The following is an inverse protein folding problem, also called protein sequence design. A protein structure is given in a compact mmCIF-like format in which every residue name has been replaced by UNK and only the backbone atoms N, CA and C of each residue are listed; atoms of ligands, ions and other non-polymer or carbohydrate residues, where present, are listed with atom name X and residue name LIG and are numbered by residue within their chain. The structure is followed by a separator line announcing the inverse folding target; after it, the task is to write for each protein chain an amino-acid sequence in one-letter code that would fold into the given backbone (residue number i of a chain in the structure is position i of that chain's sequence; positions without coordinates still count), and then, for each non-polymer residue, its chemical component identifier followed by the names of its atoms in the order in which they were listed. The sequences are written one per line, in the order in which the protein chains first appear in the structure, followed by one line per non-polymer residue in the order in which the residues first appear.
data_IF_579275900677
#
_entry.id   IF_579275900677
#
_cell.length_a   1.000
_cell.length_b   1.000
_cell.length_c   1.000
_cell.angle_alpha   90.00
_cell.angle_beta   90.00
_cell.angle_gamma   90.00
#
_symmetry.space_group_name_H-M   'P 1'
#
loop_
_entity.id
_entity.type
_entity.pdbx_description
1 polymer ?
#
# COMPACT_ATOMS: atom_id res chain seq x y z
N UNK A 1 -9.03 9.29 26.78
CA UNK A 1 -9.20 9.58 25.46
C UNK A 1 -8.19 10.06 24.98
N UNK A 2 -7.72 10.21 24.10
CA UNK A 2 -6.53 10.62 23.48
C UNK A 2 -7.23 11.56 22.63
N UNK A 3 -6.82 12.65 22.47
CA UNK A 3 -6.86 14.01 21.22
C UNK A 3 -6.51 14.24 20.47
N UNK A 4 -6.74 14.31 18.93
CA UNK A 4 -6.08 14.67 17.79
C UNK A 4 -6.23 16.04 16.83
N UNK A 5 -5.21 16.81 16.89
CA UNK A 5 -5.40 18.36 16.06
C UNK A 5 -5.01 17.97 15.22
N UNK A 6 -6.27 18.22 13.60
CA UNK A 6 -5.56 18.82 12.77
C UNK A 6 -5.91 20.08 11.97
N UNK A 7 -5.04 20.65 11.40
CA UNK A 7 -5.32 21.76 11.01
C UNK A 7 -5.44 22.01 9.50
N UNK A 8 -6.70 22.06 8.96
CA UNK A 8 -7.06 21.91 7.77
C UNK A 8 -7.75 23.51 7.04
N UNK A 9 -7.64 23.70 5.77
CA UNK A 9 -8.25 24.49 5.23
C UNK A 9 -9.51 24.17 4.75
N UNK A 10 -10.00 25.88 5.40
CA UNK A 10 -11.73 25.79 4.97
C UNK A 10 -12.67 24.35 4.54
N UNK A 11 -12.71 24.87 3.11
CA UNK A 11 -13.36 23.47 2.12
C UNK A 11 -13.42 22.43 3.12
N UNK A 12 -12.25 21.66 3.36
CA UNK A 12 -11.52 20.39 3.79
C UNK A 12 -12.50 20.35 5.38
N UNK A 13 -12.47 20.93 5.99
CA UNK A 13 -12.59 21.29 7.48
C UNK A 13 -14.39 21.01 7.74
N UNK A 14 -15.27 21.88 6.88
CA UNK A 14 -16.31 21.78 6.46
C UNK A 14 -17.00 20.31 6.11
N UNK A 15 -16.04 19.97 4.89
CA UNK A 15 -16.99 18.17 4.66
C UNK A 15 -16.44 17.47 5.97
N UNK A 16 -15.20 17.40 6.37
CA UNK A 16 -15.10 16.73 7.49
C UNK A 16 -15.98 16.87 8.94
N UNK A 17 -16.56 17.90 9.09
CA UNK A 17 -17.58 18.13 9.95
C UNK A 17 -18.57 18.03 9.53
N UNK A 18 -18.90 17.73 8.88
CA UNK A 18 -20.19 17.32 8.18
C UNK A 18 -20.18 15.79 7.54
N UNK A 19 -19.53 14.86 7.44
CA UNK A 19 -19.17 13.43 7.71
C UNK A 19 -19.08 12.99 9.44
N UNK A 20 -18.52 14.18 10.07
CA UNK A 20 -18.55 13.49 11.69
C UNK A 20 -19.57 13.45 12.37
N UNK A 21 -20.54 14.73 11.83
CA UNK A 21 -22.16 14.65 12.33
C UNK A 21 -22.64 13.81 11.92
N UNK A 22 -22.82 13.45 10.97
CA UNK A 22 -23.57 12.41 10.04
C UNK A 22 -22.86 11.02 10.82
N UNK A 23 -22.31 10.65 10.43
CA UNK A 23 -21.74 9.23 11.23
C UNK A 23 -21.29 9.28 12.92
N UNK A 24 -21.07 10.22 13.30
CA UNK A 24 -20.84 10.25 15.00
C UNK A 24 -18.74 9.71 14.55
N UNK A 25 -17.85 10.49 15.65
CA UNK A 25 -16.74 10.65 15.73
C UNK A 25 -16.13 8.98 15.18
N UNK A 26 -16.37 8.05 16.32
CA UNK A 26 -15.01 6.99 16.49
C UNK A 26 -16.01 6.27 14.53
N UNK A 27 -17.20 6.22 14.46
CA UNK A 27 -17.57 5.63 13.08
C UNK A 27 -16.59 5.96 12.19
N UNK A 28 -16.84 7.59 11.89
CA UNK A 28 -15.72 8.49 10.59
C UNK A 28 -14.39 7.63 11.22
N UNK A 29 -13.88 7.65 11.95
CA UNK A 29 -12.46 7.28 12.16
C UNK A 29 -12.52 5.75 11.81
N UNK A 30 -12.97 4.77 12.16
CA UNK A 30 -13.18 3.20 11.61
C UNK A 30 -13.26 3.16 10.38
N UNK A 31 -14.08 4.01 9.81
CA UNK A 31 -14.63 4.08 8.33
C UNK A 31 -13.56 4.21 7.70
N UNK A 32 -12.86 5.04 7.60
CA UNK A 32 -11.40 6.39 7.21
C UNK A 32 -10.39 5.22 7.11
N UNK A 33 -10.15 4.40 8.23
CA UNK A 33 -8.73 3.43 8.78
C UNK A 33 -9.42 2.38 7.76
N UNK A 34 -10.59 2.03 8.17
CA UNK A 34 -11.29 0.50 7.29
C UNK A 34 -11.21 0.32 5.87
N UNK A 35 -11.62 1.69 5.24
CA UNK A 35 -11.06 2.19 3.58
C UNK A 35 -9.65 2.24 3.29
N UNK A 36 -8.64 2.61 3.96
CA UNK A 36 -7.56 2.70 3.80
C UNK A 36 -6.98 1.25 3.91
N UNK A 37 -6.97 0.13 4.81
CA UNK A 37 -6.82 -0.59 4.67
C UNK A 37 -7.24 -1.91 3.30
N UNK A 38 -8.62 -1.67 3.59
CA UNK A 38 -8.88 -2.43 2.55
C UNK A 38 -8.69 -1.80 1.08
N UNK A 39 -7.89 -0.13 0.89
CA UNK A 39 -7.44 -0.43 -0.16
C UNK A 39 -5.98 -0.78 -0.69
N UNK A 40 -5.26 -0.49 0.56
CA UNK A 40 -4.07 -1.49 0.83
C UNK A 40 -3.59 -3.10 0.43
N UNK A 41 -4.85 -3.28 0.69
CA UNK A 41 -5.10 -5.16 0.84
C UNK A 41 -5.26 -5.45 -0.95
N UNK A 42 -6.23 -4.46 -1.58
CA UNK A 42 -6.09 -4.58 -2.96
C UNK A 42 -5.38 -4.30 -3.89
N UNK A 43 -4.65 -3.50 -3.79
CA UNK A 43 -3.53 -3.04 -4.19
C UNK A 43 -2.53 -3.79 -4.18
N UNK A 44 -1.73 -4.75 -2.99
CA UNK A 44 -1.13 -5.90 -2.84
C UNK A 44 -1.44 -7.18 -3.21
N UNK A 45 -2.55 -7.00 -3.46
CA UNK A 45 -3.09 -8.40 -3.80
C UNK A 45 -2.89 -8.10 -5.88
N UNK A 46 -3.43 -7.14 -6.33
CA UNK A 46 -3.11 -6.85 -7.65
C UNK A 46 -1.82 -6.81 -7.85
N UNK A 47 -0.40 -6.72 -6.76
CA UNK A 47 0.61 -6.64 -7.30
C UNK A 47 1.00 -8.12 -7.24
N UNK A 48 0.69 -8.42 -6.40
CA UNK A 48 1.14 -10.25 -6.35
C UNK A 48 0.47 -11.07 -7.58
N UNK A 49 -0.55 -10.64 -8.16
CA UNK A 49 -1.04 -11.20 -9.44
C UNK A 49 0.12 -10.94 -10.71
N UNK A 50 0.72 -9.82 -10.53
CA UNK A 50 1.86 -9.24 -11.59
C UNK A 50 2.97 -10.09 -11.16
N UNK A 51 2.93 -10.14 -10.18
CA UNK A 51 5.14 -10.33 -9.40
C UNK A 51 4.62 -12.14 -10.15
N UNK A 52 3.67 -12.61 -9.47
CA UNK A 52 3.12 -14.38 -10.02
C UNK A 52 3.46 -14.89 -11.65
N UNK A 53 3.32 -13.52 -12.68
CA UNK A 53 3.81 -13.77 -13.87
C UNK A 53 5.22 -14.20 -14.11
N UNK A 54 6.06 -12.95 -13.49
CA UNK A 54 7.29 -12.81 -13.17
C UNK A 54 7.84 -14.48 -12.72
N UNK A 55 7.30 -14.63 -11.63
CA UNK A 55 7.19 -16.03 -10.81
C UNK A 55 7.53 -17.35 -11.91
N UNK A 56 6.13 -17.58 -12.29
CA UNK A 56 6.28 -18.09 -13.16
C UNK A 56 7.08 -18.26 -14.65
N UNK A 57 7.56 -17.13 -15.10
CA UNK A 57 8.49 -17.02 -16.51
C UNK A 57 9.56 -17.29 -16.06
N UNK A 58 10.27 -16.58 -14.68
CA UNK A 58 11.50 -17.08 -14.68
C UNK A 58 12.20 -18.43 -13.25
N UNK A 59 10.54 -19.06 -12.95
CA UNK A 59 10.85 -19.44 -12.44
C UNK A 59 11.91 -19.46 -10.90
N UNK A 60 11.94 -17.97 -10.55
CA UNK A 60 12.38 -17.76 -9.55
C UNK A 60 11.28 -17.14 -8.50
N UNK A 61 11.20 -16.95 -7.28
CA UNK A 61 10.40 -16.32 -6.29
C UNK A 61 10.75 -14.21 -5.83
N UNK A 62 10.12 -14.29 -6.21
CA UNK A 62 10.13 -12.27 -6.30
C UNK A 62 10.88 -12.46 -5.40
N UNK A 63 10.92 -12.51 -3.88
CA UNK A 63 11.97 -12.26 -3.04
C UNK A 63 13.24 -12.62 -3.23
N UNK A 64 13.67 -13.81 -4.08
CA UNK A 64 14.75 -14.14 -4.07
C UNK A 64 15.15 -13.53 -5.45
N UNK A 65 14.29 -13.23 -6.72
CA UNK A 65 14.61 -12.01 -7.52
C UNK A 65 15.08 -10.56 -7.44
N UNK A 66 14.67 -10.26 -6.20
CA UNK A 66 14.88 -8.60 -5.57
C UNK A 66 15.94 -8.82 -4.59
N UNK A 67 16.69 -9.95 -4.04
CA UNK A 67 17.79 -10.28 -3.17
C UNK A 67 18.93 -9.84 -4.40
N UNK A 68 18.93 -10.67 -5.59
CA UNK A 68 20.00 -10.74 -6.41
C UNK A 68 20.17 -9.15 -7.05
N UNK A 69 18.59 -8.70 -7.43
CA UNK A 69 18.75 -7.25 -8.44
C UNK A 69 19.10 -6.77 -7.76
N UNK A 70 18.90 -6.17 -6.47
CA UNK A 70 19.85 -5.48 -5.24
C UNK A 70 20.67 -5.31 -4.74
N UNK A 71 21.51 -6.50 -5.24
CA UNK A 71 22.97 -6.60 -4.64
C UNK A 71 24.17 -6.38 -6.53
N UNK A 72 22.82 -6.41 -7.26
CA UNK A 72 23.44 -6.14 -8.56
C UNK A 72 24.14 -7.41 -9.51
N UNK A 73 23.71 -8.41 -8.95
CA UNK A 73 23.74 -10.08 -9.48
C UNK A 73 22.92 -10.09 -10.75
N UNK A 74 22.11 -9.20 -10.95
CA UNK A 74 21.21 -9.09 -12.38
C UNK A 74 21.49 -8.35 -13.17
N UNK A 75 21.34 -8.48 -14.56
CA UNK A 75 21.39 -7.50 -15.92
C UNK A 75 20.41 -6.28 -15.73
N UNK A 76 19.93 -5.41 -16.79
CA UNK A 76 19.27 -4.07 -16.66
C UNK A 76 18.18 -4.51 -17.65
N UNK A 77 18.10 -5.78 -17.69
CA UNK A 77 16.61 -6.20 -18.70
C UNK A 77 15.43 -5.39 -18.01
N UNK A 78 14.87 -4.83 -19.04
CA UNK A 78 13.17 -3.96 -18.65
C UNK A 78 12.61 -4.70 -17.87
N UNK A 79 12.40 -6.71 -18.10
CA UNK A 79 11.52 -6.75 -17.08
C UNK A 79 12.26 -7.37 -15.78
N UNK A 80 13.43 -7.55 -15.50
CA UNK A 80 14.22 -6.98 -14.25
C UNK A 80 13.32 -5.50 -13.59
N UNK A 81 13.95 -4.75 -14.10
CA UNK A 81 13.74 -3.58 -14.05
C UNK A 81 11.77 -3.29 -13.11
N UNK A 82 11.05 -3.43 -14.66
CA UNK A 82 9.28 -3.69 -14.05
C UNK A 82 9.30 -4.57 -12.73
N UNK A 83 9.96 -5.76 -12.29
CA UNK A 83 10.04 -6.78 -11.59
C UNK A 83 10.18 -5.97 -10.27
N UNK A 84 11.49 -5.91 -10.38
CA UNK A 84 12.08 -4.90 -8.72
C UNK A 84 11.15 -3.90 -8.38
N UNK A 85 10.65 -2.79 -9.40
CA UNK A 85 9.56 -2.10 -8.68
C UNK A 85 8.34 -2.38 -8.65
N UNK A 86 7.62 -3.24 -9.13
CA UNK A 86 6.55 -3.92 -8.68
C UNK A 86 6.60 -4.92 -7.47
N UNK A 87 7.83 -5.28 -7.04
CA UNK A 87 8.23 -6.45 -5.70
C UNK A 87 8.05 -5.13 -4.79
N UNK A 88 9.20 -4.03 -5.06
CA UNK A 88 9.30 -2.92 -3.89
C UNK A 88 8.09 -1.90 -3.35
N UNK A 89 7.20 -1.70 -4.53
CA UNK A 89 5.64 -0.78 -4.08
C UNK A 89 5.01 -1.69 -3.40
N UNK A 90 5.04 -3.24 -3.52
CA UNK A 90 4.24 -4.22 -2.82
C UNK A 90 4.55 -3.88 -1.44
N UNK A 91 5.97 -4.79 -1.27
CA UNK A 91 6.24 -3.92 -0.14
C UNK A 91 6.42 -3.13 1.32
N UNK A 92 5.99 -1.78 0.46
CA UNK A 92 5.63 -0.50 0.72
C UNK A 92 4.63 -0.03 1.26
N UNK A 93 3.76 -1.30 0.80
CA UNK A 93 2.08 -1.16 1.03
C UNK A 93 1.63 -2.26 2.05
N UNK A 94 2.53 -3.32 2.29
CA UNK A 94 2.72 -4.11 3.18
C UNK A 94 3.25 -3.74 4.27
N UNK A 95 4.15 -2.55 4.23
CA UNK A 95 4.53 -1.79 5.65
C UNK A 95 3.28 -0.55 5.98
N UNK A 96 3.04 -0.50 4.86
CA UNK A 96 2.06 0.46 5.05
C UNK A 96 1.02 0.07 6.03
N UNK A 97 0.13 -0.63 5.33
CA UNK A 97 -0.68 -2.24 6.27
C UNK A 97 -0.51 -2.04 7.26
N UNK A 98 0.56 -2.22 7.88
CA UNK A 98 1.23 -3.03 9.14
C UNK A 98 1.44 -1.73 10.23
N UNK A 99 1.07 -0.77 9.90
CA UNK A 99 1.45 0.61 10.01
C UNK A 99 -0.07 0.82 10.87
N UNK A 100 -1.22 0.06 10.56
CA UNK A 100 -2.69 0.74 9.76
C UNK A 100 -3.09 -1.10 11.07
N UNK A 101 -2.82 -2.33 11.45
CA UNK A 101 -3.47 -3.01 11.70
C UNK A 101 -3.02 -2.87 13.20
#
# INVERSE_FOLDING_TARGET
METIFFNLQKPYAIKMQSLIKILGENLFVDKFINYHINRLKREIARMQIKLEKYEEKYEMRSSQFYEQFDNGELGDAKDYMLWAGIYEFQMDSKKQLIQLI
#
